data_IF_695051698536
#
_entry.id   IF_695051698536
#
_cell.length_a   1.000
_cell.length_b   1.000
_cell.length_c   1.000
_cell.angle_alpha   90.00
_cell.angle_beta   90.00
_cell.angle_gamma   90.00
#
_symmetry.space_group_name_H-M   'P 1'
#
loop_
_entity.id
_entity.type
_entity.pdbx_description
1 polymer ?
#
# COMPACT_ATOMS: atom_id res chain seq x y z
N UNK A 1 -39.68 -11.86 44.11
CA UNK A 1 -39.48 -12.00 42.53
C UNK A 1 -38.00 -12.16 42.17
N UNK A 2 -38.04 -13.64 42.32
CA UNK A 2 -36.66 -14.56 41.94
C UNK A 2 -36.12 -13.68 40.58
N UNK A 3 -35.14 -13.35 40.49
CA UNK A 3 -34.40 -13.30 39.23
C UNK A 3 -34.28 -14.67 38.94
N UNK A 4 -34.61 -14.86 37.65
CA UNK A 4 -33.89 -16.36 37.08
C UNK A 4 -32.68 -16.86 37.11
N UNK A 5 -32.10 -17.27 37.65
CA UNK A 5 -30.74 -17.85 37.40
C UNK A 5 -30.49 -18.25 36.23
N UNK A 6 -29.86 -16.86 35.46
CA UNK A 6 -29.94 -17.42 34.28
C UNK A 6 -28.21 -18.23 34.11
N UNK A 7 -28.09 -19.46 34.13
CA UNK A 7 -26.71 -20.38 33.62
C UNK A 7 -26.18 -20.11 32.72
N UNK A 8 -24.74 -19.42 32.30
CA UNK A 8 -24.67 -18.89 30.76
C UNK A 8 -23.98 -20.35 30.47
N UNK A 9 -24.50 -19.94 29.48
CA UNK A 9 -23.37 -21.41 28.17
C UNK A 9 -22.22 -20.96 27.75
N UNK A 10 -21.36 -22.14 27.93
CA UNK A 10 -19.87 -22.34 27.63
C UNK A 10 -19.74 -21.82 26.14
N UNK A 11 -19.06 -21.06 25.85
CA UNK A 11 -18.86 -20.19 24.37
C UNK A 11 -17.68 -21.72 24.13
N UNK A 12 -18.10 -22.17 22.60
CA UNK A 12 -16.70 -22.74 21.83
C UNK A 12 -16.67 -21.88 20.92
N UNK A 13 -14.87 -21.47 20.66
CA UNK A 13 -14.12 -20.79 19.65
C UNK A 13 -14.20 -21.77 18.45
N UNK A 14 -15.03 -21.45 17.63
CA UNK A 14 -14.14 -22.27 15.91
C UNK A 14 -12.94 -22.05 16.18
N UNK A 15 -12.10 -22.62 15.00
CA UNK A 15 -10.93 -22.74 14.61
C UNK A 15 -11.02 -21.89 13.53
N UNK A 16 -10.03 -21.41 13.30
CA UNK A 16 -9.92 -19.73 12.48
C UNK A 16 -9.31 -20.46 11.12
N UNK A 17 -7.81 -21.34 11.77
CA UNK A 17 -7.16 -21.40 10.40
C UNK A 17 -7.79 -21.99 9.04
N UNK A 18 -8.69 -22.63 9.32
CA UNK A 18 -9.19 -23.36 7.70
C UNK A 18 -10.30 -22.08 6.84
N UNK A 19 -10.75 -21.41 7.68
CA UNK A 19 -11.44 -20.27 7.32
C UNK A 19 -10.26 -18.94 6.91
N UNK A 20 -9.09 -19.21 6.78
CA UNK A 20 -8.42 -17.91 6.77
C UNK A 20 -7.46 -18.66 5.23
N UNK A 21 -7.74 -19.37 4.79
CA UNK A 21 -7.66 -20.31 3.45
C UNK A 21 -5.83 -19.73 2.37
N UNK A 22 -6.07 -18.84 2.06
CA UNK A 22 -4.90 -17.91 0.97
C UNK A 22 -4.21 -16.73 1.81
N UNK A 23 -4.57 -16.93 2.64
CA UNK A 23 -4.01 -16.07 3.71
C UNK A 23 -2.74 -16.33 4.31
N UNK A 24 -3.06 -17.87 5.23
CA UNK A 24 -1.80 -18.56 5.62
C UNK A 24 -1.16 -19.15 4.43
N UNK A 25 -1.09 -20.08 3.57
CA UNK A 25 -1.26 -20.47 2.31
C UNK A 25 -1.08 -19.94 1.27
N UNK A 26 0.02 -19.01 1.06
CA UNK A 26 -0.10 -18.02 -0.91
C UNK A 26 -0.03 -19.20 -1.42
N UNK A 27 -0.68 -18.67 -2.46
CA UNK A 27 -0.54 -19.14 -4.09
C UNK A 27 -0.05 -18.64 -4.77
N UNK A 28 0.76 -17.77 -5.21
CA UNK A 28 1.13 -17.00 -5.98
C UNK A 28 2.48 -17.88 -7.02
N UNK A 29 2.05 -17.81 -8.67
CA UNK A 29 2.89 -18.28 -9.55
C UNK A 29 3.58 -17.03 -9.94
N UNK A 30 3.57 -15.90 -9.71
CA UNK A 30 4.54 -14.95 -10.22
C UNK A 30 4.93 -14.16 -9.04
N UNK A 31 6.16 -13.45 -9.16
CA UNK A 31 6.69 -12.72 -7.92
C UNK A 31 6.22 -11.01 -7.36
N UNK A 32 5.43 -10.98 -7.16
CA UNK A 32 4.70 -9.75 -6.86
C UNK A 32 5.79 -8.42 -6.59
N UNK A 33 5.08 -7.33 -7.07
CA UNK A 33 5.94 -5.86 -7.85
C UNK A 33 6.35 -5.91 -5.92
N UNK A 34 5.60 -5.74 -5.28
CA UNK A 34 5.92 -5.06 -3.76
C UNK A 34 5.69 -6.18 -2.87
N UNK A 35 7.20 -6.73 -2.02
CA UNK A 35 6.84 -8.07 -1.20
C UNK A 35 5.82 -7.08 -0.23
N UNK A 36 4.56 -8.47 0.02
CA UNK A 36 3.47 -8.25 1.08
C UNK A 36 3.41 -9.70 2.45
N UNK A 37 4.55 -10.23 1.82
CA UNK A 37 4.16 -11.58 2.69
C UNK A 37 4.51 -11.17 4.33
N UNK A 38 5.64 -10.67 4.51
CA UNK A 38 5.72 -10.15 5.96
C UNK A 38 4.20 -9.67 6.63
N UNK A 39 4.11 -8.95 5.75
CA UNK A 39 2.53 -8.12 6.75
C UNK A 39 1.52 -9.12 6.61
N UNK A 40 0.96 -9.78 5.25
CA UNK A 40 0.45 -11.02 5.65
C UNK A 40 0.30 -12.36 6.75
N UNK A 41 2.00 -12.21 7.15
CA UNK A 41 2.27 -13.75 7.80
C UNK A 41 1.63 -12.74 9.22
N UNK A 42 2.09 -11.63 9.49
CA UNK A 42 1.94 -11.01 10.28
C UNK A 42 0.28 -10.37 11.35
N UNK A 43 -0.62 -10.29 9.95
CA UNK A 43 -1.85 -10.15 10.27
C UNK A 43 -2.38 -11.70 10.33
N UNK A 44 -1.87 -12.55 9.68
CA UNK A 44 -2.91 -14.19 10.06
C UNK A 44 -2.18 -14.30 11.70
N UNK A 45 -1.03 -14.29 11.72
CA UNK A 45 -0.38 -14.40 13.24
C UNK A 45 -1.18 -14.14 14.33
N UNK A 46 -1.67 -12.75 13.78
CA UNK A 46 -2.23 -11.60 14.59
C UNK A 46 -3.80 -12.20 15.09
N UNK A 47 -4.44 -12.69 13.80
CA UNK A 47 -5.81 -12.96 13.81
C UNK A 47 -5.77 -14.39 15.02
N UNK A 48 -4.64 -15.32 14.66
CA UNK A 48 -5.13 -16.68 15.09
C UNK A 48 -4.79 -16.82 16.86
N UNK A 49 -3.63 -15.41 16.90
CA UNK A 49 -3.56 -15.14 18.62
C UNK A 49 -4.56 -14.55 19.17
N UNK A 50 -5.56 -13.66 18.56
CA UNK A 50 -6.98 -13.53 18.96
C UNK A 50 -7.85 -14.27 19.38
N UNK A 51 -7.76 -15.56 18.02
CA UNK A 51 -8.47 -16.55 18.40
C UNK A 51 -8.14 -17.47 19.64
N UNK A 52 -6.54 -17.93 19.58
CA UNK A 52 -5.52 -17.88 20.94
C UNK A 52 -6.41 -17.48 22.21
N UNK A 53 -6.42 -15.99 22.22
CA UNK A 53 -6.67 -15.62 23.64
C UNK A 53 -8.10 -15.91 23.43
N UNK A 54 -8.99 -15.78 23.06
CA UNK A 54 -10.45 -16.30 22.97
C UNK A 54 -10.69 -17.49 23.61
N UNK A 55 -9.74 -18.25 22.86
CA UNK A 55 -10.13 -20.22 23.22
C UNK A 55 -9.30 -20.55 24.67
N UNK A 56 -8.49 -19.53 24.84
CA UNK A 56 -8.09 -20.17 26.66
C UNK A 56 -8.82 -19.34 27.56
N UNK A 57 -9.53 -18.01 27.30
CA UNK A 57 -10.66 -17.07 27.66
C UNK A 57 -12.03 -18.30 28.25
N UNK A 58 -12.34 -19.10 26.56
CA UNK A 58 -13.15 -19.90 26.98
C UNK A 58 -12.95 -21.29 27.46
N UNK A 59 -11.94 -21.91 27.80
CA UNK A 59 -11.24 -22.58 28.36
C UNK A 59 -11.82 -22.42 30.27
N UNK A 60 -11.48 -21.41 30.69
CA UNK A 60 -12.04 -21.20 32.21
C UNK A 60 -12.97 -20.25 31.84
N UNK A 61 -14.06 -20.35 31.08
CA UNK A 61 -15.40 -20.09 31.59
C UNK A 61 -15.65 -18.39 31.42
N UNK A 62 -14.69 -17.69 31.15
CA UNK A 62 -14.53 -15.79 30.78
C UNK A 62 -15.18 -15.45 29.45
N UNK A 63 -16.57 -16.10 29.54
CA UNK A 63 -17.83 -15.38 28.46
C UNK A 63 -17.19 -13.95 28.06
N UNK A 64 -16.94 -13.03 28.82
CA UNK A 64 -16.93 -11.76 28.49
C UNK A 64 -15.76 -11.20 28.15
N UNK A 65 -14.82 -12.17 28.28
CA UNK A 65 -13.52 -12.10 27.51
C UNK A 65 -13.40 -12.61 26.63
N UNK A 66 -14.28 -13.55 26.41
CA UNK A 66 -14.01 -14.54 24.66
C UNK A 66 -14.75 -13.63 23.81
N UNK A 67 -15.35 -12.99 24.32
CA UNK A 67 -16.31 -11.98 23.29
C UNK A 67 -15.61 -10.15 23.02
N UNK A 68 -14.78 -10.37 23.96
CA UNK A 68 -13.96 -9.24 23.98
C UNK A 68 -12.99 -8.80 23.26
N UNK A 69 -12.11 -10.15 23.48
CA UNK A 69 -11.18 -10.72 22.40
C UNK A 69 -11.69 -10.66 21.34
N UNK A 70 -12.79 -11.17 20.40
CA UNK A 70 -13.17 -11.94 19.42
C UNK A 70 -14.18 -10.67 18.70
N UNK A 71 -13.88 -8.93 19.36
CA UNK A 71 -14.31 -7.93 19.21
C UNK A 71 -14.03 -7.74 17.69
N UNK A 72 -15.39 -6.85 17.21
CA UNK A 72 -14.96 -6.21 15.68
C UNK A 72 -14.08 -4.88 15.72
N UNK A 73 -13.55 -4.60 17.72
CA UNK A 73 -12.06 -3.75 17.62
C UNK A 73 -11.43 -4.25 17.31
N UNK A 74 -10.91 -5.75 17.82
CA UNK A 74 -9.81 -6.05 17.59
C UNK A 74 -9.26 -6.68 16.62
N UNK A 75 -10.35 -7.28 15.78
CA UNK A 75 -10.04 -7.78 13.86
C UNK A 75 -10.02 -6.49 13.38
N UNK A 76 -10.52 -5.40 13.73
CA UNK A 76 -10.25 -4.04 12.78
C UNK A 76 -9.24 -3.54 13.30
N UNK A 77 -8.69 -3.57 14.81
CA UNK A 77 -7.15 -2.83 14.47
C UNK A 77 -6.13 -3.76 14.04
N UNK A 78 -6.37 -4.75 13.84
CA UNK A 78 -5.52 -5.61 12.69
C UNK A 78 -5.00 -5.95 11.68
N UNK A 79 -6.41 -5.22 11.32
CA UNK A 79 -6.96 -5.01 9.75
C UNK A 79 -6.45 -3.66 8.99
N UNK A 80 -6.58 -2.41 9.96
CA UNK A 80 -6.04 -1.47 9.92
C UNK A 80 -4.44 -1.17 9.89
N UNK A 81 -3.93 -2.10 10.76
CA UNK A 81 -2.44 -1.53 10.89
C UNK A 81 -1.67 -2.66 10.21
N UNK A 82 -2.81 -3.66 9.06
CA UNK A 82 -1.68 -3.98 7.93
C UNK A 82 -2.03 -3.16 6.96
N UNK A 83 -3.10 -2.65 6.77
CA UNK A 83 -3.48 -1.89 5.26
C UNK A 83 -2.32 -0.77 5.31
N UNK A 84 -2.34 0.23 6.59
CA UNK A 84 -1.42 1.01 7.05
C UNK A 84 0.08 0.74 6.34
N UNK A 85 0.39 -0.21 7.16
CA UNK A 85 1.55 -0.85 6.80
C UNK A 85 2.46 -1.19 5.15
N UNK A 86 0.98 -1.83 4.28
CA UNK A 86 0.93 -2.01 2.99
C UNK A 86 1.26 -0.26 2.07
N UNK A 87 0.02 0.39 2.43
CA UNK A 87 0.40 1.99 1.82
C UNK A 87 1.50 2.44 2.30
N UNK A 88 2.00 2.21 3.21
CA UNK A 88 3.20 2.97 3.27
C UNK A 88 4.55 2.19 2.50
N UNK A 89 4.48 1.18 1.96
CA UNK A 89 5.12 0.33 1.23
C UNK A 89 4.98 0.49 -0.35
N UNK A 90 3.47 0.70 -0.84
CA UNK A 90 3.21 0.28 -2.04
C UNK A 90 3.64 2.25 -1.86
N UNK A 91 3.28 2.99 -1.37
CA UNK A 91 3.36 4.53 -1.92
C UNK A 91 5.48 4.72 -1.42
N UNK A 92 6.09 3.65 -0.53
CA UNK A 92 8.12 3.89 -0.55
C UNK A 92 8.14 3.56 -2.01
N UNK A 93 7.64 2.26 -2.56
CA UNK A 93 7.98 1.92 -3.53
C UNK A 93 8.05 2.36 -5.09
N UNK A 94 6.58 3.33 -4.98
CA UNK A 94 6.16 4.10 -6.27
C UNK A 94 7.07 4.97 -6.28
N UNK A 95 7.85 5.84 -5.15
CA UNK A 95 8.56 7.16 -4.71
C UNK A 95 9.79 6.65 -5.71
N UNK A 96 10.47 5.18 -5.21
CA UNK A 96 11.80 4.59 -5.43
C UNK A 96 11.37 4.50 -7.16
N UNK A 97 10.39 3.96 -7.55
CA UNK A 97 10.47 4.04 -8.81
C UNK A 97 10.27 4.95 -9.57
N UNK A 98 9.92 6.13 -9.51
CA UNK A 98 10.03 7.38 -9.98
C UNK A 98 11.02 8.27 -9.85
N UNK A 99 12.11 7.89 -8.78
CA UNK A 99 13.42 8.63 -8.36
C UNK A 99 14.17 7.99 -8.93
N UNK A 100 14.08 6.68 -9.33
CA UNK A 100 15.01 5.38 -10.55
C UNK A 100 14.61 5.94 -11.72
N UNK A 101 13.39 6.02 -12.19
CA UNK A 101 13.27 6.68 -14.04
C UNK A 101 14.05 8.07 -13.85
N UNK A 102 13.95 9.08 -13.05
CA UNK A 102 14.69 9.86 -13.12
C UNK A 102 15.82 10.55 -12.71
N UNK A 103 16.47 9.56 -12.32
CA UNK A 103 17.65 9.10 -12.48
C UNK A 103 18.35 9.05 -13.87
N UNK A 104 18.03 7.87 -13.97
CA UNK A 104 18.39 7.56 -15.63
C UNK A 104 18.37 8.46 -16.63
N UNK A 105 17.04 9.22 -16.45
CA UNK A 105 17.58 10.99 -17.94
C UNK A 105 18.01 12.00 -17.09
N UNK A 106 18.69 11.79 -16.10
CA UNK A 106 19.66 12.96 -15.32
C UNK A 106 18.82 14.38 -14.97
N UNK A 107 17.57 13.67 -14.64
CA UNK A 107 16.47 15.27 -14.00
C UNK A 107 16.92 15.68 -12.98
N UNK A 108 17.31 17.10 -13.05
CA UNK A 108 17.80 18.00 -11.66
C UNK A 108 17.69 17.86 -10.69
N UNK A 109 18.02 17.69 -9.37
CA UNK A 109 17.61 17.22 -8.15
C UNK A 109 16.29 18.53 -7.97
N UNK A 110 16.06 19.78 -8.14
CA UNK A 110 15.09 20.39 -7.38
C UNK A 110 13.56 19.64 -8.33
N UNK A 111 13.51 19.57 -9.73
CA UNK A 111 12.57 18.48 -10.39
C UNK A 111 12.43 17.17 -9.81
N UNK A 112 13.62 16.72 -9.74
CA UNK A 112 13.10 15.23 -9.37
C UNK A 112 12.40 15.39 -7.71
N UNK A 113 13.04 16.15 -6.87
CA UNK A 113 11.62 16.16 -5.79
C UNK A 113 10.53 16.99 -6.14
N UNK A 114 10.15 16.81 -7.14
CA UNK A 114 8.48 17.33 -7.34
C UNK A 114 8.36 16.75 -7.93
N UNK A 115 8.53 15.43 -8.59
CA UNK A 115 7.81 14.11 -9.06
C UNK A 115 7.42 13.28 -8.00
N UNK A 116 8.12 13.50 -7.11
CA UNK A 116 8.02 12.55 -6.19
C UNK A 116 6.47 12.57 -5.48
N UNK A 117 5.78 11.47 -4.95
CA UNK A 117 4.35 11.60 -4.61
C UNK A 117 4.09 12.42 -3.53
N UNK A 118 2.64 13.52 -4.01
CA UNK A 118 2.54 14.73 -2.97
C UNK A 118 1.82 13.61 -1.68
N UNK A 119 1.35 14.42 -1.13
CA UNK A 119 0.72 13.71 0.26
C UNK A 119 -0.68 13.53 0.53
N UNK A 120 -1.08 14.27 -1.06
CA UNK A 120 -2.61 14.17 -1.28
C UNK A 120 -2.94 12.40 -2.27
N UNK A 121 -1.81 12.04 -3.12
CA UNK A 121 -1.55 11.21 -3.67
C UNK A 121 -1.17 9.90 -2.73
N UNK A 122 -0.64 10.45 -1.85
CA UNK A 122 -0.51 8.67 -0.91
C UNK A 122 -1.68 8.53 -0.14
N UNK A 123 -2.49 9.73 0.46
CA UNK A 123 -3.50 9.47 1.07
C UNK A 123 -4.82 8.81 0.45
N UNK A 124 -4.55 9.43 -1.08
CA UNK A 124 -5.48 8.75 -2.34
C UNK A 124 -5.25 7.33 -2.42
N UNK A 125 -3.91 6.57 -2.61
CA UNK A 125 -3.71 5.41 -2.01
C UNK A 125 -4.33 4.72 -1.41
N UNK A 126 -3.83 5.36 -0.12
CA UNK A 126 -4.23 4.72 0.95
C UNK A 126 -5.59 4.15 1.38
N UNK A 127 -6.66 5.69 1.03
CA UNK A 127 -7.89 5.42 0.99
C UNK A 127 -8.86 4.10 -0.58
N UNK A 128 -7.87 4.02 -1.43
CA UNK A 128 -8.34 2.95 -2.12
C UNK A 128 -7.89 1.69 -1.79
N UNK A 129 -7.00 1.35 -1.22
CA UNK A 129 -6.44 0.29 -0.01
C UNK A 129 -7.41 -0.30 0.94
N UNK A 130 -7.83 0.85 1.47
CA UNK A 130 -8.20 0.75 2.29
C UNK A 130 -9.93 0.42 2.46
N UNK A 131 -10.54 0.95 1.22
CA UNK A 131 -11.94 0.26 0.15
C UNK A 131 -12.20 -0.99 0.47
N UNK A 132 -11.28 -1.67 0.07
CA UNK A 132 -11.16 -3.11 -0.62
C UNK A 132 -11.56 -3.78 0.92
N UNK A 133 -11.56 -3.58 2.44
CA UNK A 133 -11.99 -3.73 3.65
C UNK A 133 -13.10 -4.12 3.92
N UNK A 134 -14.29 -3.15 2.78
CA UNK A 134 -15.83 -2.82 3.15
C UNK A 134 -16.59 -3.93 3.53
N UNK A 135 -16.35 -5.05 2.47
CA UNK A 135 -16.90 -5.93 3.06
C UNK A 135 -16.69 -7.18 4.70
N UNK A 136 -15.50 -6.70 4.74
CA UNK A 136 -14.87 -7.15 6.04
C UNK A 136 -15.30 -6.68 7.66
N UNK A 137 -15.78 -5.19 7.20
CA UNK A 137 -16.09 -3.98 8.02
C UNK A 137 -17.48 -4.46 8.65
N UNK A 138 -18.61 -4.63 7.30
CA UNK A 138 -19.84 -5.58 7.11
C UNK A 138 -19.70 -6.74 8.04
N UNK A 139 -19.15 -7.54 7.60
CA UNK A 139 -19.02 -8.44 8.50
C UNK A 139 -18.59 -8.75 9.97
N UNK A 140 -18.02 -8.00 10.54
CA UNK A 140 -17.57 -7.57 11.80
C UNK A 140 -18.63 -6.75 12.38
N UNK A 141 -19.18 -5.75 11.71
CA UNK A 141 -20.47 -5.30 12.30
C UNK A 141 -21.91 -6.47 12.68
N UNK A 142 -21.60 -7.12 11.74
CA UNK A 142 -22.46 -8.26 12.02
C UNK A 142 -22.62 -9.37 13.18
N UNK A 143 -20.98 -9.55 13.02
CA UNK A 143 -20.62 -10.35 14.46
C UNK A 143 -20.50 -9.43 15.67
N UNK A 144 -20.80 -8.31 15.59
CA UNK A 144 -20.57 -7.41 17.13
C UNK A 144 -22.34 -7.40 17.23
N UNK A 145 -23.20 -7.25 16.29
CA UNK A 145 -24.42 -7.46 16.30
C UNK A 145 -25.06 -8.87 17.22
N UNK A 146 -24.56 -9.92 16.63
CA UNK A 146 -24.28 -11.36 17.33
C UNK A 146 -24.39 -11.39 18.36
N UNK A 147 -23.02 -10.70 18.58
CA UNK A 147 -22.25 -10.98 19.86
C UNK A 147 -22.48 -10.12 21.44
N UNK A 148 -23.31 -9.43 21.07
CA UNK A 148 -24.14 -8.37 22.06
C UNK A 148 -25.63 -9.53 22.13
N UNK A 149 -26.09 -10.28 21.43
CA UNK A 149 -27.09 -11.00 21.61
C UNK A 149 -26.84 -12.39 22.58
N UNK A 150 -25.57 -12.70 21.76
CA UNK A 150 -24.94 -14.22 22.78
C UNK A 150 -24.69 -13.61 24.39
N UNK A 151 -24.04 -12.64 24.51
CA UNK A 151 -24.07 -12.02 25.98
C UNK A 151 -24.74 -11.59 26.73
N UNK A 152 -26.51 -11.82 26.37
CA UNK A 152 -27.43 -11.72 26.96
C UNK A 152 -27.87 -13.25 26.94
N UNK A 153 -28.00 -14.17 26.00
CA UNK A 153 -28.17 -15.26 25.97
C UNK A 153 -28.10 -16.85 27.37
N UNK A 154 -29.02 -17.30 27.37
CA UNK A 154 -29.15 -18.75 28.55
C UNK A 154 -28.61 -19.76 27.50
N UNK A 155 -28.39 -20.83 28.82
CA UNK A 155 -28.13 -22.08 28.09
C UNK A 155 -29.40 -23.01 27.22
N UNK A 156 -30.47 -22.16 26.96
CA UNK A 156 -31.72 -22.43 25.94
C UNK A 156 -31.68 -21.91 24.50
N UNK A 157 -30.73 -20.69 24.62
CA UNK A 157 -30.45 -20.43 23.13
C UNK A 157 -29.49 -20.55 22.51
N UNK A 158 -29.58 -22.21 21.85
CA UNK A 158 -28.86 -22.71 21.47
C UNK A 158 -28.56 -22.00 19.74
N UNK A 159 -29.43 -21.56 19.36
CA UNK A 159 -29.15 -21.00 17.99
C UNK A 159 -28.65 -19.75 18.36
N UNK A 160 -28.58 -19.06 19.15
CA UNK A 160 -27.57 -17.70 19.06
C UNK A 160 -25.80 -18.14 19.56
N UNK A 161 -25.70 -19.25 19.94
CA UNK A 161 -24.08 -19.82 19.79
C UNK A 161 -23.70 -20.11 18.41
N UNK A 162 -24.87 -20.77 17.66
CA UNK A 162 -24.35 -21.29 16.04
C UNK A 162 -24.49 -20.22 15.02
N UNK A 163 -25.06 -19.22 15.18
CA UNK A 163 -25.15 -17.96 14.65
C UNK A 163 -23.77 -17.42 14.40
N UNK A 164 -23.29 -16.94 16.14
CA UNK A 164 -22.20 -16.34 16.32
C UNK A 164 -20.88 -16.94 15.87
N UNK A 165 -20.49 -18.39 15.97
CA UNK A 165 -19.90 -19.33 15.77
C UNK A 165 -19.84 -18.94 13.87
N UNK A 166 -20.68 -19.08 12.85
CA UNK A 166 -21.21 -18.44 11.58
C UNK A 166 -21.01 -17.17 11.40
N UNK A 167 -20.95 -16.08 12.03
CA UNK A 167 -20.39 -15.17 11.77
C UNK A 167 -18.66 -14.35 11.70
N UNK A 168 -18.67 -15.66 13.15
CA UNK A 168 -16.84 -16.07 13.18
C UNK A 168 -16.45 -15.98 11.83
N UNK A 169 -16.83 -17.48 11.49
CA UNK A 169 -16.67 -17.70 9.99
C UNK A 169 -16.84 -16.97 8.56
N UNK A 170 -17.70 -16.66 9.20
CA UNK A 170 -17.75 -15.56 7.44
C UNK A 170 -16.96 -14.27 7.83
N UNK A 171 -16.74 -13.61 8.98
CA UNK A 171 -15.69 -12.50 9.33
C UNK A 171 -14.03 -13.03 8.67
N UNK A 172 -13.80 -14.56 9.21
CA UNK A 172 -12.24 -14.98 8.42
C UNK A 172 -12.36 -14.93 7.40
N UNK A 173 -13.79 -15.73 6.60
CA UNK A 173 -13.47 -15.87 5.00
C UNK A 173 -13.49 -13.99 4.11
N UNK A 174 -13.98 -13.08 4.82
CA UNK A 174 -14.02 -12.00 4.68
C UNK A 174 -13.19 -11.02 4.89
N UNK A 175 -12.39 -11.45 5.58
CA UNK A 175 -10.65 -10.91 5.69
C UNK A 175 -9.65 -11.41 4.74
N UNK A 176 -9.75 -12.88 4.33
CA UNK A 176 -9.47 -13.44 3.08
C UNK A 176 -9.68 -12.65 2.11
N UNK A 177 -11.02 -12.74 1.49
CA UNK A 177 -11.20 -12.06 0.41
C UNK A 177 -10.96 -10.68 0.75
N UNK A 178 -10.77 -9.73 1.34
CA UNK A 178 -10.55 -7.95 1.40
C UNK A 178 -8.83 -7.92 1.47
N UNK A 179 -8.06 -9.44 1.87
CA UNK A 179 -6.77 -9.37 1.71
C UNK A 179 -5.89 -9.53 0.31
N UNK A 180 -6.74 -10.36 -0.77
CA UNK A 180 -6.87 -11.15 -2.01
C UNK A 180 -7.68 -9.57 -3.01
N UNK A 181 -8.14 -8.73 -2.00
CA UNK A 181 -8.65 -7.53 -2.91
C UNK A 181 -7.35 -6.43 -2.67
N UNK A 182 -6.93 -6.78 -1.62
CA UNK A 182 -6.09 -5.70 -1.21
C UNK A 182 -5.23 -6.04 -2.45
N UNK A 183 -4.53 -7.03 -2.25
CA UNK A 183 -3.27 -7.41 -3.43
C UNK A 183 -3.60 -7.25 -4.48
N UNK A 184 -4.84 -7.34 -5.45
CA UNK A 184 -5.05 -6.96 -6.73
C UNK A 184 -5.38 -5.57 -6.99
N UNK A 185 -5.79 -4.64 -6.01
CA UNK A 185 -5.61 -2.99 -6.05
C UNK A 185 -4.57 -2.82 -5.99
N UNK A 186 -3.17 -3.45 -5.10
CA UNK A 186 -2.18 -2.85 -5.33
C UNK A 186 -1.48 -3.24 -6.72
N UNK A 187 -1.51 -4.17 -7.26
CA UNK A 187 -1.26 -4.23 -9.09
C UNK A 187 -2.23 -3.50 -9.80
N UNK A 188 -3.32 -3.07 -9.90
CA UNK A 188 -3.72 -1.79 -10.42
C UNK A 188 -3.20 -0.82 -10.20
N UNK A 189 -2.88 -0.35 -8.93
CA UNK A 189 -2.14 0.73 -8.81
C UNK A 189 -0.75 0.84 -9.38
N UNK A 190 -0.26 -0.05 -9.47
CA UNK A 190 0.68 -0.49 -10.51
C UNK A 190 0.80 -0.35 -11.93
N UNK A 191 -0.12 -0.47 -12.51
CA UNK A 191 -0.43 -0.58 -13.69
C UNK A 191 -0.83 0.84 -13.73
N UNK A 192 -1.46 1.81 -12.99
CA UNK A 192 -2.32 3.41 -13.46
C UNK A 192 -0.56 3.92 -13.52
N UNK A 193 0.38 3.51 -12.65
CA UNK A 193 1.27 4.42 -12.17
C UNK A 193 2.15 4.28 -13.06
N UNK A 194 2.63 2.96 -13.80
CA UNK A 194 3.02 2.49 -15.11
C UNK A 194 3.59 3.70 -16.10
N UNK A 195 2.12 4.24 -16.48
CA UNK A 195 2.21 4.94 -17.46
C UNK A 195 2.65 6.47 -17.36
N UNK A 196 2.61 6.64 -16.30
CA UNK A 196 3.50 8.02 -15.74
C UNK A 196 4.91 8.05 -15.47
N UNK A 197 5.34 7.18 -14.91
CA UNK A 197 6.83 6.65 -14.95
C UNK A 197 7.16 6.30 -16.00
N UNK A 198 6.88 5.49 -17.05
CA UNK A 198 7.47 6.09 -18.62
C UNK A 198 7.33 7.27 -18.91
N UNK A 199 6.43 8.50 -18.76
CA UNK A 199 6.32 9.66 -18.81
C UNK A 199 7.71 10.41 -18.76
N UNK A 200 7.73 10.29 -17.52
CA UNK A 200 9.23 10.70 -16.49
C UNK A 200 10.43 9.86 -17.51
N UNK A 201 10.79 8.52 -17.32
CA UNK A 201 11.54 7.58 -18.29
C UNK A 201 12.07 8.94 -19.84
N UNK A 202 10.82 8.84 -20.07
CA UNK A 202 10.82 9.40 -21.83
C UNK A 202 11.36 11.08 -22.33
N UNK A 203 11.41 11.45 -20.55
CA UNK A 203 12.08 12.98 -20.40
C UNK A 203 13.44 13.55 -21.27
N UNK A 204 13.89 14.43 -21.51
CA UNK A 204 15.05 14.83 -22.85
C UNK A 204 15.46 16.37 -21.82
N UNK A 205 16.63 15.93 -21.60
CA UNK A 205 16.99 17.70 -21.23
C UNK A 205 17.08 18.67 -22.22
N UNK A 206 16.74 19.58 -22.00
CA UNK A 206 16.42 20.64 -23.22
C UNK A 206 17.87 20.98 -23.76
N UNK A 207 18.15 20.70 -24.90
CA UNK A 207 19.70 20.80 -25.48
C UNK A 207 19.72 22.42 -25.71
N UNK A 208 18.43 23.05 -25.43
CA UNK A 208 19.14 24.54 -26.02
C UNK A 208 20.35 25.38 -25.39
N UNK A 209 20.67 25.26 -23.88
CA UNK A 209 21.50 25.89 -23.86
C UNK A 209 23.16 25.39 -24.17
N UNK A 210 22.88 24.43 -24.93
CA UNK A 210 24.07 23.61 -25.42
C UNK A 210 24.26 24.29 -26.73
N UNK A 211 23.05 24.84 -27.61
CA UNK A 211 22.87 25.43 -28.34
C UNK A 211 23.58 26.64 -28.14
N UNK A 212 22.66 27.55 -27.55
CA UNK A 212 22.87 29.00 -27.17
C UNK A 212 24.26 28.84 -26.70
N UNK A 213 24.78 28.04 -26.29
CA UNK A 213 26.72 28.27 -25.88
C UNK A 213 27.45 28.32 -27.51
N UNK A 214 27.04 26.98 -27.99
CA UNK A 214 27.90 26.53 -29.15
C UNK A 214 27.45 27.40 -30.51
N UNK A 215 26.81 28.07 -30.63
CA UNK A 215 26.04 29.31 -31.84
C UNK A 215 27.11 30.41 -31.43
N UNK A 216 27.53 30.93 -30.50
CA UNK A 216 28.69 32.32 -30.47
C UNK A 216 29.45 31.80 -31.00
N UNK A 217 30.43 30.21 -30.53
CA UNK A 217 31.41 29.67 -30.87
C UNK A 217 32.07 29.53 -32.17
N UNK A 218 30.37 29.14 -33.06
CA UNK A 218 30.78 28.85 -34.51
C UNK A 218 30.62 30.16 -35.07
N UNK A 219 29.72 30.97 -34.39
CA UNK A 219 30.08 32.13 -35.62
C UNK A 219 31.35 33.06 -35.30
N UNK A 220 31.77 32.61 -34.22
CA UNK A 220 33.68 33.00 -33.77
C UNK A 220 34.44 32.38 -34.28
N UNK A 221 34.03 31.16 -34.65
CA UNK A 221 35.47 29.94 -35.61
C UNK A 221 34.90 30.31 -36.58
N UNK A 222 33.85 30.52 -37.36
CA UNK A 222 33.63 30.70 -39.02
C UNK A 222 33.94 32.14 -39.15
N UNK A 223 33.52 33.25 -38.53
CA UNK A 223 34.64 34.43 -38.61
C UNK A 223 36.19 34.31 -38.70
N UNK A 224 36.78 33.86 -37.83
CA UNK A 224 37.98 33.65 -37.84
C UNK A 224 38.42 32.84 -39.00
N UNK A 225 37.66 31.83 -39.58
CA UNK A 225 38.41 31.28 -40.83
C UNK A 225 38.04 32.17 -41.94
N UNK A 226 37.18 33.06 -42.34
CA UNK A 226 36.83 34.01 -43.15
C UNK A 226 38.26 35.16 -43.25
N UNK A 227 38.86 35.63 -42.11
CA UNK A 227 39.53 36.35 -41.89
C UNK A 227 40.75 35.73 -42.29
N UNK A 228 41.11 34.21 -41.55
CA UNK A 228 42.22 33.79 -42.17
C UNK A 228 42.52 33.48 -43.58
N UNK A 229 41.58 32.74 -43.78
CA UNK A 229 41.10 32.60 -45.56
C UNK A 229 41.31 34.01 -46.69
N UNK A 230 41.50 35.01 -45.96
CA UNK A 230 41.74 36.30 -46.69
C UNK A 230 40.21 36.91 -47.21
N UNK A 231 39.07 36.12 -46.80
CA UNK A 231 37.59 36.47 -47.68
C UNK A 231 37.04 38.01 -46.68
N UNK A 232 37.45 38.52 -45.37
CA UNK A 232 37.40 39.45 -44.54
C UNK A 232 38.65 40.51 -44.39
N UNK A 233 38.71 41.73 -43.81
CA UNK A 233 39.66 42.46 -43.58
C UNK A 233 40.06 41.83 -42.25
N UNK A 234 41.68 41.68 -41.85
CA UNK A 234 41.12 41.56 -40.38
C UNK A 234 41.06 42.40 -39.50
N UNK A 235 40.92 42.45 -38.35
CA UNK A 235 40.59 44.18 -37.45
C UNK A 235 42.32 44.47 -36.98
N UNK A 236 42.43 45.15 -36.65
CA UNK A 236 43.49 46.15 -36.69
C UNK A 236 44.12 45.52 -35.33
N UNK A 237 43.74 44.99 -34.20
CA UNK A 237 44.71 44.23 -33.06
C UNK A 237 45.25 43.03 -33.34
N UNK A 238 44.28 42.30 -34.61
CA UNK A 238 44.89 40.78 -35.07
C UNK A 238 46.00 41.17 -35.66
N UNK A 239 45.65 41.76 -36.71
CA UNK A 239 46.79 41.92 -37.47
C UNK A 239 48.10 41.89 -36.54
N UNK A 240 48.21 43.02 -35.70
CA UNK A 240 48.86 43.47 -35.11
C UNK A 240 49.80 42.17 -34.39
N UNK A 241 49.30 41.56 -33.95
CA UNK A 241 49.40 40.03 -33.32
C UNK A 241 49.91 38.95 -34.20
N UNK A 242 49.28 39.12 -35.49
CA UNK A 242 49.91 38.13 -36.14
C UNK A 242 50.93 38.61 -37.54
N UNK A 243 51.42 39.54 -37.22
CA UNK A 243 52.33 40.27 -37.90
C UNK A 243 51.97 40.00 -39.57
N UNK A 244 51.28 41.00 -40.09
CA UNK A 244 51.05 41.34 -40.84
C UNK A 244 51.54 42.92 -40.74
#
# INVERSE_FOLDING_TARGET
MSTPVKIPMPLRVPELAPSLGRVLVPRRLEEPWVPLDDIREELATRVMEIGGEARAAAGRDERDKVLEALSRRAWLAAWDAAVRRVGDRVTGALDQEIDRAARRVRTPRRRRRRLLLAGSEKRAIAARLAAGGETLVAALDALDAVAGRVRDASVLDKGAHADWQEALRTAARRLEAAWLALETQVEDERREWAAEIDAVAHWRPPLWPLIALWTPVAVLLVWLGFVLGGYLPAPSWLAAWLGF
#
